data_IF_587739414965
#
_entry.id   IF_587739414965
#
_cell.length_a   1.000
_cell.length_b   1.000
_cell.length_c   1.000
_cell.angle_alpha   90.00
_cell.angle_beta   90.00
_cell.angle_gamma   90.00
#
_symmetry.space_group_name_H-M   'P 1'
#
loop_
_entity.id
_entity.type
_entity.pdbx_description
1 polymer ?
#
# COMPACT_ATOMS: atom_id res chain seq x y z
N UNK A 1 -20.91 -11.37 -36.09
CA UNK A 1 -19.65 -11.52 -35.46
C UNK A 1 -19.28 -12.61 -35.28
N UNK A 2 -17.86 -12.71 -36.14
CA UNK A 2 -17.13 -14.01 -36.45
C UNK A 2 -16.80 -14.42 -35.72
N UNK A 3 -15.82 -15.76 -35.55
CA UNK A 3 -15.17 -16.02 -34.09
C UNK A 3 -14.63 -15.76 -33.66
N UNK A 4 -13.51 -14.94 -34.04
CA UNK A 4 -12.07 -14.24 -33.70
C UNK A 4 -12.86 -13.17 -33.29
N UNK A 5 -13.65 -12.28 -33.38
CA UNK A 5 -14.28 -11.07 -32.68
C UNK A 5 -14.95 -11.40 -31.13
N UNK A 6 -16.09 -12.85 -31.44
CA UNK A 6 -16.17 -13.01 -30.31
C UNK A 6 -15.41 -13.53 -28.98
N UNK A 7 -13.92 -14.24 -29.82
CA UNK A 7 -12.74 -14.63 -28.88
C UNK A 7 -12.32 -13.77 -28.17
N UNK A 8 -11.83 -12.30 -29.09
CA UNK A 8 -11.74 -11.17 -28.40
C UNK A 8 -12.19 -10.31 -27.30
N UNK A 9 -13.68 -10.02 -27.59
CA UNK A 9 -14.57 -9.86 -27.09
C UNK A 9 -14.52 -10.65 -25.49
N UNK A 10 -14.71 -11.71 -25.87
CA UNK A 10 -14.83 -12.75 -24.53
C UNK A 10 -13.57 -12.13 -23.74
N UNK A 11 -12.35 -12.68 -23.97
CA UNK A 11 -10.98 -12.40 -23.68
C UNK A 11 -10.97 -11.06 -22.23
N UNK A 12 -11.05 -9.95 -23.39
CA UNK A 12 -11.36 -8.41 -22.84
C UNK A 12 -12.48 -8.66 -21.75
N UNK A 13 -13.47 -9.31 -21.42
CA UNK A 13 -14.77 -9.24 -20.65
C UNK A 13 -13.99 -10.12 -19.51
N UNK A 14 -14.01 -11.07 -19.49
CA UNK A 14 -12.77 -12.17 -18.84
C UNK A 14 -12.06 -11.33 -17.95
N UNK A 15 -10.99 -10.34 -18.55
CA UNK A 15 -9.82 -9.54 -18.05
C UNK A 15 -10.73 -8.12 -17.43
N UNK A 16 -11.11 -7.70 -17.93
CA UNK A 16 -12.73 -7.11 -17.19
C UNK A 16 -13.54 -7.46 -15.77
N UNK A 17 -13.53 -8.90 -16.05
CA UNK A 17 -14.53 -9.33 -14.71
C UNK A 17 -13.46 -9.78 -13.57
N UNK A 18 -12.31 -10.19 -13.70
CA UNK A 18 -11.15 -10.39 -13.02
C UNK A 18 -10.66 -9.39 -12.29
N UNK A 19 -10.66 -8.16 -13.05
CA UNK A 19 -10.26 -6.33 -12.57
C UNK A 19 -10.83 -5.99 -11.68
N UNK A 20 -12.34 -6.03 -11.99
CA UNK A 20 -13.39 -6.41 -11.12
C UNK A 20 -13.93 -7.02 -10.20
N UNK A 21 -13.59 -7.94 -9.53
CA UNK A 21 -13.37 -8.66 -8.11
C UNK A 21 -12.54 -8.30 -7.37
N UNK A 22 -12.68 -6.69 -6.59
CA UNK A 22 -11.97 -6.16 -5.70
C UNK A 22 -12.03 -7.61 -4.57
N UNK A 23 -10.89 -8.06 -3.86
CA UNK A 23 -11.07 -8.66 -2.69
C UNK A 23 -12.18 -8.19 -1.52
N UNK A 24 -13.04 -8.80 -0.91
CA UNK A 24 -14.36 -8.73 -0.34
C UNK A 24 -14.08 -8.69 1.08
N UNK A 25 -13.53 -7.72 1.90
CA UNK A 25 -13.15 -8.21 3.37
C UNK A 25 -13.64 -7.11 4.25
N UNK A 26 -14.22 -7.67 5.33
CA UNK A 26 -14.74 -6.52 6.51
C UNK A 26 -14.01 -5.78 7.44
N UNK A 27 -12.93 -5.44 6.85
CA UNK A 27 -12.01 -4.33 7.59
C UNK A 27 -12.67 -2.92 7.63
N UNK A 28 -12.90 -2.59 8.36
CA UNK A 28 -13.19 -1.37 8.91
C UNK A 28 -12.11 -0.68 9.15
N UNK A 29 -12.20 0.76 8.83
CA UNK A 29 -11.35 1.81 9.88
C UNK A 29 -11.67 2.25 11.08
N UNK A 30 -10.76 2.78 11.12
CA UNK A 30 -10.67 3.66 13.35
C UNK A 30 -10.93 4.57 12.84
N UNK A 31 -11.98 5.48 13.97
CA UNK A 31 -12.16 6.83 13.81
C UNK A 31 -11.04 7.30 14.42
N UNK A 32 -11.27 9.12 14.28
CA UNK A 32 -9.79 10.28 14.90
C UNK A 32 -10.16 10.17 16.09
N UNK A 33 -9.20 10.13 17.08
CA UNK A 33 -9.67 11.12 18.49
C UNK A 33 -9.25 12.29 19.21
N UNK A 34 -9.40 13.04 19.73
CA UNK A 34 -8.97 14.62 19.70
C UNK A 34 -8.28 15.37 18.75
N UNK A 35 -6.93 14.56 18.83
CA UNK A 35 -5.88 15.57 18.30
C UNK A 35 -5.85 15.27 16.51
N UNK A 36 -5.99 15.78 15.57
CA UNK A 36 -5.49 15.70 14.58
C UNK A 36 -4.22 16.65 13.98
N UNK A 37 -2.97 15.14 13.77
CA UNK A 37 -2.37 15.33 13.56
C UNK A 37 -1.35 14.83 12.76
N UNK A 38 -0.13 15.44 11.59
CA UNK A 38 0.02 14.93 10.75
C UNK A 38 1.60 15.35 10.61
N UNK A 39 2.06 14.71 9.51
CA UNK A 39 3.59 14.73 9.43
C UNK A 39 3.92 14.86 7.71
N UNK A 40 4.70 15.82 7.05
CA UNK A 40 4.94 16.25 6.26
C UNK A 40 6.25 16.30 5.58
N UNK A 41 6.49 15.63 4.45
CA UNK A 41 8.19 15.82 4.32
C UNK A 41 7.99 15.83 2.41
N UNK A 42 8.94 16.98 2.24
CA UNK A 42 9.71 16.62 1.12
C UNK A 42 11.33 17.18 1.02
N UNK A 43 11.76 16.60 -0.58
CA UNK A 43 12.76 16.62 -0.82
C UNK A 43 13.33 16.58 -2.37
N UNK A 44 13.76 17.57 -2.33
CA UNK A 44 14.12 18.20 -3.92
C UNK A 44 15.48 18.03 -3.94
N UNK A 45 16.12 17.17 -4.42
CA UNK A 45 17.89 17.10 -4.75
C UNK A 45 18.52 16.20 -5.57
N UNK A 46 19.09 17.35 -6.31
CA UNK A 46 20.02 16.64 -7.37
C UNK A 46 21.57 16.42 -6.75
N UNK A 47 22.06 15.54 -6.94
CA UNK A 47 23.74 15.13 -6.65
C UNK A 47 24.31 14.16 -7.27
N UNK A 48 25.46 15.00 -7.68
CA UNK A 48 26.88 14.32 -8.25
C UNK A 48 27.57 13.18 -7.35
N UNK A 49 27.98 12.19 -7.27
CA UNK A 49 28.35 11.15 -6.37
C UNK A 49 27.34 10.24 -5.80
N UNK A 50 27.13 11.02 -4.28
CA UNK A 50 26.55 9.84 -3.11
C UNK A 50 25.27 10.44 -2.86
N UNK A 51 24.27 9.91 -3.16
CA UNK A 51 22.91 10.22 -2.40
C UNK A 51 22.08 9.35 -1.46
N UNK A 52 21.91 9.19 -0.07
CA UNK A 52 21.34 8.51 0.63
C UNK A 52 20.26 8.72 1.22
N UNK A 53 19.21 8.26 1.24
CA UNK A 53 18.26 8.89 1.52
C UNK A 53 17.15 7.65 2.47
N UNK A 54 16.79 7.98 3.85
CA UNK A 54 16.25 6.97 4.69
C UNK A 54 15.01 7.51 5.52
N UNK A 55 13.99 6.97 5.11
CA UNK A 55 13.06 7.21 5.84
C UNK A 55 12.09 6.19 6.60
N UNK A 56 11.97 6.05 8.32
CA UNK A 56 11.01 5.00 8.60
C UNK A 56 9.88 5.94 9.33
N UNK A 57 8.78 5.53 9.27
CA UNK A 57 7.73 6.24 10.20
C UNK A 57 6.89 5.11 10.48
N UNK A 58 6.79 4.79 11.81
CA UNK A 58 5.25 4.32 12.39
C UNK A 58 4.22 5.12 12.82
N UNK A 59 2.47 4.84 12.87
CA UNK A 59 1.95 5.60 13.00
C UNK A 59 0.54 4.85 13.63
N UNK A 60 0.40 4.91 14.87
CA UNK A 60 -1.02 4.29 15.63
C UNK A 60 -1.89 5.07 16.07
N UNK A 61 -2.98 4.25 15.93
CA UNK A 61 -4.33 5.33 16.29
C UNK A 61 -5.00 4.27 16.96
N UNK A 62 -6.09 4.45 18.09
CA UNK A 62 -7.17 3.73 18.50
C UNK A 62 -8.40 4.86 18.44
N UNK A 63 -9.93 4.20 18.24
CA UNK A 63 -10.85 5.15 18.48
C UNK A 63 -10.77 5.16 19.71
N UNK A 64 -11.17 4.50 20.76
CA UNK A 64 -11.53 4.77 21.96
C UNK A 64 -10.83 5.92 22.80
N UNK A 65 -11.25 6.11 23.73
CA UNK A 65 -11.20 7.63 24.59
C UNK A 65 -10.26 6.67 25.81
N UNK A 66 -9.46 6.74 26.55
CA UNK A 66 -8.45 5.53 27.08
C UNK A 66 -8.06 4.34 26.93
N UNK A 67 -7.98 4.47 25.07
CA UNK A 67 -7.64 2.75 24.62
C UNK A 67 -6.35 2.94 25.12
N UNK A 68 -5.57 1.83 25.34
CA UNK A 68 -3.91 1.72 25.34
C UNK A 68 -3.36 1.31 24.04
N UNK A 69 -2.37 2.10 23.25
CA UNK A 69 -1.75 1.77 22.22
C UNK A 69 -0.73 1.05 22.04
N UNK A 70 0.00 0.70 23.75
CA UNK A 70 0.80 -0.41 23.99
C UNK A 70 0.37 -1.85 24.65
N UNK A 71 -0.87 -1.89 24.67
CA UNK A 71 -2.15 -3.26 25.12
C UNK A 71 -2.21 -3.99 23.63
N UNK A 72 -2.12 -5.13 23.51
CA UNK A 72 -2.08 -5.99 22.64
C UNK A 72 -3.60 -6.67 22.48
N UNK A 73 -4.36 -6.16 23.59
CA UNK A 73 -5.30 -6.52 24.15
C UNK A 73 -6.72 -5.47 23.46
N UNK A 74 -7.66 -5.94 22.19
CA UNK A 74 -8.83 -5.35 22.17
C UNK A 74 -9.61 -5.25 23.07
N UNK A 75 -10.21 -4.05 23.76
CA UNK A 75 -11.37 -3.70 24.48
C UNK A 75 -12.81 -3.70 23.52
N UNK A 76 -13.68 -4.33 24.27
CA UNK A 76 -15.13 -4.50 22.71
C UNK A 76 -15.14 -2.87 22.34
N UNK A 77 -15.79 -3.04 21.24
CA UNK A 77 -15.63 -1.49 20.30
C UNK A 77 -14.60 -1.06 19.50
N UNK A 78 -13.16 -1.50 19.98
CA UNK A 78 -11.99 -0.72 19.80
C UNK A 78 -11.33 -1.60 18.66
N UNK A 79 -10.99 -0.13 17.68
CA UNK A 79 -10.40 -0.68 16.48
C UNK A 79 -9.29 0.52 16.75
N UNK A 80 -8.18 -0.40 15.54
CA UNK A 80 -6.69 0.19 15.70
C UNK A 80 -6.50 -0.08 14.07
N UNK A 81 -6.12 1.54 14.30
CA UNK A 81 -5.07 1.66 12.96
C UNK A 81 -3.25 1.83 13.14
N UNK A 82 -2.96 0.77 12.32
CA UNK A 82 -1.40 1.36 12.00
C UNK A 82 -0.88 1.58 10.51
N UNK A 83 -0.36 2.20 10.51
CA UNK A 83 0.87 2.84 8.92
C UNK A 83 2.29 2.49 9.31
N UNK A 84 2.75 1.83 8.30
CA UNK A 84 4.31 1.70 8.39
C UNK A 84 4.87 2.33 7.26
N UNK A 85 5.96 3.15 6.88
CA UNK A 85 6.09 3.61 5.29
C UNK A 85 8.20 3.35 5.91
N UNK A 86 8.34 2.60 5.09
CA UNK A 86 10.06 2.76 4.82
C UNK A 86 10.72 2.50 3.59
N UNK A 87 11.15 3.65 3.71
CA UNK A 87 12.50 3.53 2.74
C UNK A 87 13.82 3.65 2.46
N UNK A 88 14.62 3.39 1.64
CA UNK A 88 16.10 2.99 1.88
C UNK A 88 16.28 3.45 0.12
N UNK A 89 17.10 4.48 -0.06
CA UNK A 89 17.86 4.76 -1.41
C UNK A 89 19.26 5.45 -1.30
N UNK A 90 19.48 4.44 -1.89
CA UNK A 90 21.54 4.33 -2.12
C UNK A 90 21.53 4.74 -3.18
N UNK A 91 22.17 6.02 -4.12
CA UNK A 91 22.33 6.22 -5.07
C UNK A 91 23.95 6.31 -5.11
N UNK A 92 24.60 5.76 -5.40
CA UNK A 92 26.27 5.67 -4.90
C UNK A 92 27.05 5.84 -6.67
N UNK A 93 27.72 6.81 -6.60
CA UNK A 93 28.75 7.03 -7.22
C UNK A 93 27.83 7.39 -9.16
N UNK A 94 26.97 7.91 -9.28
CA UNK A 94 26.33 8.72 -10.48
C UNK A 94 25.70 9.66 -10.08
N UNK A 95 25.01 10.75 -10.98
CA UNK A 95 24.13 11.71 -11.12
C UNK A 95 22.72 11.24 -10.89
N UNK A 96 22.12 11.85 -9.91
CA UNK A 96 20.92 11.46 -9.02
C UNK A 96 20.13 12.87 -8.90
N UNK A 97 18.67 12.66 -9.75
CA UNK A 97 17.84 14.13 -9.06
C UNK A 97 16.56 12.81 -8.64
N UNK A 98 16.64 13.30 -7.25
CA UNK A 98 15.82 12.72 -6.28
C UNK A 98 14.51 13.74 -5.93
N UNK A 99 12.90 13.49 -6.36
CA UNK A 99 11.97 14.30 -5.29
C UNK A 99 11.26 13.59 -4.61
N UNK A 100 10.81 13.68 -3.45
CA UNK A 100 9.69 13.56 -2.38
C UNK A 100 8.85 14.15 -1.93
N UNK A 101 7.67 13.58 -2.00
CA UNK A 101 6.59 14.46 -1.18
C UNK A 101 6.20 13.27 -0.50
N UNK A 102 5.65 13.37 0.99
CA UNK A 102 5.60 12.39 1.89
C UNK A 102 4.28 13.16 2.74
N UNK A 103 3.38 12.90 2.91
CA UNK A 103 2.04 13.21 3.86
C UNK A 103 1.55 11.55 4.41
N UNK A 104 1.77 12.00 6.00
CA UNK A 104 0.91 11.32 6.99
C UNK A 104 -0.29 12.39 7.83
N UNK A 105 -1.85 11.93 7.52
CA UNK A 105 -2.62 12.84 8.56
C UNK A 105 -3.25 11.94 9.14
N UNK A 106 -3.13 11.66 10.11
CA UNK A 106 -3.95 11.07 11.49
C UNK A 106 -5.65 11.46 11.53
N UNK A 107 -6.09 12.60 10.71
CA UNK A 107 -7.46 13.15 10.57
C UNK A 107 -8.56 11.74 10.41
N UNK A 108 -9.34 12.02 10.43
CA UNK A 108 -10.99 11.59 9.53
C UNK A 108 -10.69 11.80 8.57
N UNK A 109 -10.43 10.86 7.18
CA UNK A 109 -10.81 11.26 5.83
C UNK A 109 -12.09 10.32 5.03
N UNK A 110 -12.34 10.73 4.18
CA UNK A 110 -13.77 10.55 3.47
C UNK A 110 -12.86 9.53 2.34
N UNK A 111 -13.77 8.86 1.36
CA UNK A 111 -13.49 8.05 0.15
C UNK A 111 -12.87 9.07 -0.68
N UNK A 112 -11.80 8.33 -1.24
CA UNK A 112 -11.37 9.22 -2.00
C UNK A 112 -9.91 10.04 -1.66
N UNK A 113 -10.14 10.07 -0.59
CA UNK A 113 -8.80 10.86 0.38
C UNK A 113 -7.88 9.72 1.05
N UNK A 114 -6.48 9.73 1.22
CA UNK A 114 -5.73 9.09 2.03
C UNK A 114 -5.08 9.67 3.29
N UNK A 115 -4.65 8.61 4.25
CA UNK A 115 -4.10 9.07 5.58
C UNK A 115 -2.39 9.19 5.28
N UNK A 116 -2.08 8.15 4.82
CA UNK A 116 -1.11 8.12 4.23
C UNK A 116 -0.59 8.17 2.58
N UNK A 117 -0.03 9.39 2.31
CA UNK A 117 0.07 9.76 0.86
C UNK A 117 1.89 9.42 0.88
N UNK A 118 2.20 9.19 -0.29
CA UNK A 118 3.57 9.27 -0.74
C UNK A 118 4.01 9.07 -2.37
N UNK A 119 4.65 10.29 -2.58
CA UNK A 119 5.05 10.21 -4.51
C UNK A 119 6.94 9.97 -4.61
N UNK A 120 7.35 9.38 -4.79
CA UNK A 120 8.68 9.28 -5.22
C UNK A 120 9.07 9.89 -6.78
N UNK A 121 10.02 10.29 -7.08
CA UNK A 121 10.10 10.39 -8.24
C UNK A 121 12.16 10.40 -8.64
N UNK A 122 12.85 9.20 -8.84
CA UNK A 122 13.86 8.80 -9.03
C UNK A 122 14.85 8.80 -10.81
N UNK A 123 15.95 10.13 -10.81
CA UNK A 123 16.31 9.45 -12.07
C UNK A 123 18.09 9.48 -11.72
N UNK A 124 18.61 8.46 -12.39
CA UNK A 124 19.70 7.66 -11.68
C UNK A 124 20.63 7.29 -12.61
N UNK A 125 21.21 8.12 -13.32
CA UNK A 125 22.56 7.97 -13.93
C UNK A 125 23.86 7.18 -13.29
N UNK A 126 24.24 5.87 -13.69
CA UNK A 126 25.49 5.74 -13.34
C UNK A 126 26.71 6.32 -14.08
N UNK A 127 27.77 6.78 -12.82
CA UNK A 127 29.03 6.89 -13.85
C UNK A 127 29.76 5.38 -14.04
N UNK A 128 29.80 5.17 -15.79
CA UNK A 128 30.13 3.88 -15.82
C UNK A 128 31.62 3.49 -15.93
N UNK A 129 32.52 4.76 -15.25
CA UNK A 129 33.72 4.56 -15.45
C UNK A 129 34.63 4.09 -13.92
N UNK A 130 33.29 4.18 -12.84
CA UNK A 130 33.24 4.01 -11.32
C UNK A 130 32.31 2.83 -11.15
N UNK A 131 31.72 1.85 -11.48
CA UNK A 131 30.51 1.01 -11.50
C UNK A 131 29.50 1.28 -10.52
N UNK A 132 29.26 2.94 -10.90
CA UNK A 132 27.95 3.34 -10.04
C UNK A 132 26.64 2.59 -10.29
N UNK A 133 25.41 2.44 -8.79
CA UNK A 133 24.38 1.78 -8.92
C UNK A 133 23.25 2.49 -8.15
N UNK A 134 22.68 2.18 -8.63
CA UNK A 134 21.68 2.91 -7.45
C UNK A 134 20.74 1.25 -6.79
N UNK A 135 20.55 1.50 -5.47
CA UNK A 135 19.57 0.87 -4.77
C UNK A 135 18.51 1.40 -4.41
N UNK A 136 17.32 0.38 -4.25
CA UNK A 136 16.21 1.55 -4.01
C UNK A 136 15.18 -0.04 -3.25
N UNK A 137 14.27 0.50 -1.89
CA UNK A 137 13.60 -0.19 -1.21
C UNK A 137 12.78 0.76 -0.72
N UNK A 138 11.33 0.39 -0.65
CA UNK A 138 9.99 1.15 -0.21
C UNK A 138 9.00 0.78 -0.57
N UNK A 139 8.54 0.31 1.13
CA UNK A 139 7.19 -0.95 1.41
C UNK A 139 6.47 0.42 2.40
N UNK A 140 4.88 0.02 2.10
CA UNK A 140 4.18 1.02 2.87
C UNK A 140 3.40 -0.68 3.61
N UNK A 141 2.46 -0.24 5.05
CA UNK A 141 1.87 -1.33 5.39
C UNK A 141 1.02 -0.67 5.94
N UNK A 142 -0.25 -0.77 5.92
CA UNK A 142 -1.36 -0.58 6.48
C UNK A 142 -2.01 -2.01 7.35
N UNK A 143 -1.95 -2.07 8.49
CA UNK A 143 -3.17 -2.62 9.86
C UNK A 143 -3.90 -2.35 9.99
N UNK A 144 -5.06 -2.99 10.23
CA UNK A 144 -6.54 -2.21 10.98
C UNK A 144 -7.20 -3.53 11.75
N UNK A 145 -7.54 -3.34 13.22
CA UNK A 145 -7.60 -4.50 13.56
C UNK A 145 -8.55 -3.64 14.39
N UNK A 146 -9.47 -4.81 14.96
CA UNK A 146 -10.87 -4.60 16.12
C UNK A 146 -11.37 -5.38 16.74
N UNK A 147 -12.43 -5.29 17.65
CA UNK A 147 -13.27 -6.05 18.87
C UNK A 147 -14.65 -6.75 17.86
N UNK A 148 -15.14 -7.61 18.27
CA UNK A 148 -16.20 -7.75 17.85
C UNK A 148 -16.98 -6.46 18.57
N UNK A 149 -18.03 -6.18 17.59
CA UNK A 149 -19.21 -5.01 18.01
C UNK A 149 -20.70 -5.11 17.96
N UNK A 150 -21.64 -4.63 19.11
CA UNK A 150 -23.00 -5.19 18.78
C UNK A 150 -23.62 -4.01 18.31
N UNK A 151 -22.31 -3.13 17.47
CA UNK A 151 -23.17 -2.00 17.07
C UNK A 151 -24.12 -2.07 15.65
N UNK A 152 -25.11 -1.75 15.30
CA UNK A 152 -25.83 -2.39 14.17
C UNK A 152 -25.27 -0.89 12.77
N UNK A 153 -24.26 0.13 13.25
CA UNK A 153 -24.32 1.18 11.90
C UNK A 153 -22.29 0.41 11.36
N UNK A 154 -22.48 -1.14 11.82
CA UNK A 154 -20.80 -1.02 11.21
C UNK A 154 -21.00 -2.29 10.09
N UNK A 155 -20.41 -1.14 8.89
CA UNK A 155 -19.99 -2.53 7.63
C UNK A 155 -19.88 -4.08 8.02
N UNK A 156 -20.72 -5.03 7.66
CA UNK A 156 -20.49 -5.88 7.31
C UNK A 156 -20.38 -6.56 6.32
N UNK A 157 -19.34 -7.92 7.01
CA UNK A 157 -18.68 -8.51 5.68
C UNK A 157 -19.96 -8.82 4.41
N UNK A 158 -19.80 -8.58 3.36
CA UNK A 158 -20.93 -9.52 2.43
C UNK A 158 -20.72 -10.86 2.36
N UNK A 159 -19.93 -11.64 2.84
CA UNK A 159 -20.25 -13.23 3.14
C UNK A 159 -20.77 -13.33 4.52
N UNK A 160 -20.86 -12.49 5.65
CA UNK A 160 -22.00 -12.78 6.93
C UNK A 160 -23.12 -12.57 6.29
N UNK A 161 -23.60 -14.31 6.41
CA UNK A 161 -25.06 -14.95 6.14
C UNK A 161 -25.72 -14.79 7.37
N UNK A 162 -24.75 -14.21 8.67
CA UNK A 162 -25.53 -13.86 10.31
C UNK A 162 -27.05 -13.07 9.81
N UNK A 163 -28.35 -13.25 11.18
CA UNK A 163 -28.91 -12.24 11.15
C UNK A 163 -28.77 -11.13 12.02
N UNK A 164 -27.56 -11.62 12.89
CA UNK A 164 -27.55 -11.13 14.64
C UNK A 164 -26.48 -9.58 14.30
N UNK A 165 -26.90 -8.40 14.63
CA UNK A 165 -26.72 -6.95 15.35
C UNK A 165 -25.05 -7.22 15.38
N UNK A 166 -24.48 -8.01 15.14
CA UNK A 166 -22.33 -7.96 15.72
C UNK A 166 -22.19 -8.50 14.59
N UNK A 167 -21.24 -7.13 14.14
CA UNK A 167 -19.48 -7.24 13.39
C UNK A 167 -18.44 -7.82 14.35
N UNK A 168 -18.16 -8.84 13.30
CA UNK A 168 -16.98 -10.27 13.92
C UNK A 168 -16.08 -8.95 13.99
N UNK A 169 -14.86 -9.58 15.45
CA UNK A 169 -13.90 -9.15 15.35
C UNK A 169 -12.93 -9.73 14.07
N UNK A 170 -11.50 -8.42 13.69
CA UNK A 170 -11.01 -8.85 12.81
C UNK A 170 -9.74 -8.10 12.85
N UNK A 171 -8.35 -8.72 11.62
CA UNK A 171 -7.09 -8.32 11.52
C UNK A 171 -7.10 -8.54 9.75
N UNK A 172 -6.49 -7.20 9.34
CA UNK A 172 -6.47 -7.23 8.08
C UNK A 172 -5.04 -6.33 8.36
N UNK A 173 -3.93 -7.10 7.69
CA UNK A 173 -2.96 -6.13 6.98
C UNK A 173 -2.22 -6.01 6.10
N UNK A 174 -2.15 -5.24 4.74
CA UNK A 174 -1.85 -5.07 3.72
C UNK A 174 -0.31 -4.54 4.02
N UNK A 175 0.26 -5.03 3.18
CA UNK A 175 2.15 -4.32 2.83
C UNK A 175 1.94 -4.48 0.88
N UNK A 176 3.06 -3.37 0.60
CA UNK A 176 2.83 -2.83 -0.54
C UNK A 176 4.34 -2.02 -0.91
N UNK A 177 5.24 -2.80 -1.93
CA UNK A 177 6.33 -2.11 -2.19
C UNK A 177 7.02 -2.66 -3.70
N UNK A 178 8.21 -1.95 -3.77
CA UNK A 178 9.19 -2.01 -4.71
C UNK A 178 10.74 -2.06 -4.36
N UNK A 179 11.25 -3.09 -5.12
CA UNK A 179 13.03 -2.80 -4.90
C UNK A 179 13.52 -2.41 -5.93
N UNK A 180 14.63 -2.28 -6.12
CA UNK A 180 14.97 -1.99 -7.29
C UNK A 180 16.77 -1.96 -7.10
N UNK A 181 17.60 -2.52 -7.83
CA UNK A 181 18.93 -2.43 -8.63
C UNK A 181 19.69 -2.10 -9.34
N UNK A 182 19.98 -0.86 -10.07
CA UNK A 182 20.15 -0.05 -11.54
C UNK A 182 21.18 0.43 -11.38
N UNK A 183 21.44 0.62 -12.90
CA UNK A 183 22.74 1.57 -13.40
C UNK A 183 21.95 2.43 -13.92
N UNK A 184 20.65 2.79 -14.71
CA UNK A 184 20.19 3.58 -15.06
C UNK A 184 18.69 3.05 -15.16
N UNK A 185 18.10 4.57 -14.68
CA UNK A 185 16.51 4.50 -14.18
C UNK A 185 15.61 5.67 -14.16
N UNK A 186 14.80 5.97 -14.91
CA UNK A 186 14.07 6.86 -14.13
C UNK A 186 12.48 6.25 -13.59
N UNK A 187 12.48 6.34 -12.47
CA UNK A 187 11.44 5.58 -12.07
C UNK A 187 10.55 6.65 -11.06
N UNK A 188 8.90 6.32 -10.75
CA UNK A 188 8.18 6.90 -9.87
C UNK A 188 7.61 6.31 -9.45
N UNK A 189 7.30 6.21 -7.53
CA UNK A 189 6.50 5.51 -7.26
C UNK A 189 5.55 6.30 -6.16
N UNK A 190 4.10 5.72 -6.28
CA UNK A 190 2.82 6.26 -5.26
C UNK A 190 2.13 5.67 -4.50
N UNK A 191 2.29 5.70 -3.27
CA UNK A 191 1.31 4.94 -1.98
C UNK A 191 0.59 6.33 -1.57
N UNK A 192 -0.45 5.31 -1.69
CA UNK A 192 -1.84 5.71 -0.71
C UNK A 192 -2.60 4.83 -0.23
N UNK A 193 -2.84 5.33 1.44
CA UNK A 193 -2.99 4.38 2.28
C UNK A 193 -4.40 5.32 3.55
N UNK A 194 -5.34 4.23 3.22
CA UNK A 194 -6.32 5.13 4.18
C UNK A 194 -7.05 3.73 5.30
N UNK A 195 -7.18 4.06 6.46
CA UNK A 195 -7.45 3.24 7.71
C UNK A 195 -8.13 4.01 8.77
N UNK A 196 -8.17 5.38 8.57
CA UNK A 196 -8.96 6.86 9.64
C UNK A 196 -10.07 7.31 9.16
N UNK A 197 -11.31 6.80 9.27
CA UNK A 197 -12.44 7.38 8.96
C UNK A 197 -13.36 7.74 10.20
N UNK A 198 -14.35 8.41 10.24
CA UNK A 198 -15.68 8.56 10.78
C UNK A 198 -16.52 7.77 10.73
N UNK A 199 -16.61 7.52 9.36
CA UNK A 199 -17.38 6.34 8.71
C UNK A 199 -17.19 4.81 8.74
N UNK A 200 -17.83 3.67 9.75
CA UNK A 200 -17.34 2.44 9.18
C UNK A 200 -17.99 2.52 7.65
N UNK A 201 -18.12 2.62 6.51
CA UNK A 201 -18.84 2.47 5.66
C UNK A 201 -17.79 3.16 4.33
N UNK A 202 -16.61 3.61 4.91
CA UNK A 202 -15.53 4.03 4.68
C UNK A 202 -14.35 2.82 4.17
N UNK A 203 -14.16 2.19 2.95
CA UNK A 203 -12.96 1.20 3.01
C UNK A 203 -11.72 1.51 2.94
N UNK A 204 -11.21 0.82 4.18
CA UNK A 204 -9.66 0.78 4.54
C UNK A 204 -9.05 0.52 2.87
N UNK A 205 -7.71 1.11 2.73
CA UNK A 205 -7.61 1.30 1.04
C UNK A 205 -5.72 0.80 1.74
N UNK A 206 -5.02 0.18 0.41
CA UNK A 206 -4.01 0.51 0.35
C UNK A 206 -3.52 1.12 -1.08
N UNK A 207 -3.05 1.47 -2.02
CA UNK A 207 -2.39 1.32 -3.49
C UNK A 207 -1.29 1.74 -3.60
N UNK A 208 -0.30 1.22 -4.26
CA UNK A 208 0.88 1.35 -4.66
C UNK A 208 1.03 1.29 -6.35
N UNK A 209 1.55 1.95 -6.67
CA UNK A 209 1.72 2.42 -7.81
C UNK A 209 3.33 2.32 -7.71
N UNK A 210 3.50 1.44 -9.44
CA UNK A 210 5.41 1.71 -9.65
C UNK A 210 5.39 2.16 -10.74
N UNK A 211 6.36 2.62 -11.60
CA UNK A 211 6.54 2.81 -13.26
C UNK A 211 8.26 2.71 -13.21
N UNK A 212 8.98 2.29 -13.66
CA UNK A 212 10.32 2.48 -13.79
C UNK A 212 10.83 1.81 -15.24
N UNK A 213 11.47 2.56 -16.37
CA UNK A 213 11.97 3.08 -17.36
C UNK A 213 13.25 3.51 -17.72
N UNK A 214 14.15 3.60 -18.78
CA UNK A 214 15.11 4.11 -18.76
C UNK A 214 15.14 5.35 -18.84
N UNK A 215 16.23 6.54 -18.85
CA UNK A 215 16.44 7.73 -19.15
C UNK A 215 16.74 7.93 -20.31
N UNK A 216 16.47 6.55 -21.33
CA UNK A 216 16.80 7.49 -22.90
C UNK A 216 18.00 7.87 -23.51
N UNK A 217 18.82 8.28 -22.55
CA UNK A 217 20.17 8.99 -22.36
C UNK A 217 21.00 7.85 -23.96
N UNK A 218 20.90 7.09 -24.35
CA UNK A 218 20.99 6.63 -25.25
C UNK A 218 19.91 6.43 -26.63
N UNK A 219 20.45 6.97 -27.66
CA UNK A 219 19.36 7.08 -28.88
C UNK A 219 18.69 5.76 -29.04
N UNK A 220 19.15 4.70 -28.66
CA UNK A 220 18.67 3.49 -29.29
C UNK A 220 18.47 2.27 -28.27
N UNK A 221 17.99 3.10 -26.88
CA UNK A 221 17.31 2.62 -25.33
C UNK A 221 16.94 3.59 -24.63
N UNK A 222 15.60 3.02 -24.74
CA UNK A 222 14.84 3.71 -23.59
C UNK A 222 14.37 2.64 -22.38
N UNK A 223 14.90 1.83 -22.19
CA UNK A 223 14.30 0.40 -21.11
C UNK A 223 15.55 1.34 -19.93
N UNK A 224 15.38 0.88 -19.08
CA UNK A 224 15.73 0.82 -17.46
C UNK A 224 16.99 -0.58 -17.60
N UNK A 225 18.24 -0.08 -17.23
CA UNK A 225 19.43 -0.95 -16.72
C UNK A 225 19.27 -1.66 -15.32
N UNK A 226 18.96 -3.01 -15.27
CA UNK A 226 19.10 -3.40 -13.63
C UNK A 226 18.28 -4.53 -13.30
N UNK A 227 17.85 -4.38 -12.26
CA UNK A 227 16.52 -5.24 -11.85
C UNK A 227 15.49 -4.47 -11.35
N UNK A 228 14.15 -4.45 -10.92
CA UNK A 228 12.68 -4.38 -10.78
C UNK A 228 12.28 -5.02 -10.10
N UNK A 229 11.34 -4.49 -8.50
CA UNK A 229 10.79 -5.92 -8.40
C UNK A 229 9.63 -4.92 -7.81
N UNK A 230 8.42 -5.64 -8.24
CA UNK A 230 7.15 -5.07 -7.55
C UNK A 230 6.27 -6.08 -6.44
N UNK A 231 5.65 -5.61 -5.79
CA UNK A 231 4.97 -6.42 -4.80
C UNK A 231 3.91 -5.77 -3.65
N UNK A 232 2.52 -6.81 -3.56
CA UNK A 232 1.77 -6.97 -2.44
C UNK A 232 1.27 -8.16 -2.00
N UNK A 233 1.15 -8.15 -0.73
CA UNK A 233 1.27 -9.36 0.55
C UNK A 233 -0.22 -8.70 0.86
N UNK A 234 -1.38 -9.42 0.99
CA UNK A 234 -2.67 -8.97 1.96
C UNK A 234 -2.54 -10.22 2.91
N UNK A 235 -2.81 -10.25 4.25
CA UNK A 235 -3.32 -11.13 5.30
C UNK A 235 -4.48 -10.90 5.81
N UNK A 236 -5.84 -11.46 5.78
CA UNK A 236 -7.24 -10.85 6.66
C UNK A 236 -7.62 -12.37 7.01
N UNK A 237 -8.01 -11.85 8.13
CA UNK A 237 -8.45 -12.81 9.15
C UNK A 237 -10.17 -12.32 9.87
N UNK A 238 -11.00 -13.41 10.09
CA UNK A 238 -12.22 -12.30 10.84
C UNK A 238 -12.56 -13.42 11.88
N UNK A 239 -12.90 -13.28 12.97
CA UNK A 239 -13.07 -14.17 14.48
C UNK A 239 -14.14 -13.59 14.98
N UNK A 240 -15.17 -14.89 15.27
CA UNK A 240 -16.58 -14.83 16.28
C UNK A 240 -16.50 -14.05 17.18
N UNK A 241 -15.30 -13.56 17.90
CA UNK A 241 -15.29 -12.70 19.11
C UNK A 241 -14.20 -11.77 18.73
N UNK A 242 -13.36 -11.35 19.63
CA UNK A 242 -12.34 -10.15 19.71
C UNK A 242 -11.00 -11.02 18.69
N UNK A 243 -10.58 -9.98 17.95
CA UNK A 243 -9.01 -10.47 17.24
C UNK A 243 -7.83 -11.76 18.21
N UNK A 244 -8.39 -11.60 19.73
CA UNK A 244 -7.37 -12.79 20.51
C UNK A 244 -8.27 -13.93 20.54
N UNK A 245 -9.69 -13.75 19.83
CA UNK A 245 -10.69 -15.33 19.62
C UNK A 245 -9.63 -16.36 18.99
N UNK A 246 -9.65 -17.59 19.27
CA UNK A 246 -9.10 -18.57 18.76
C UNK A 246 -10.17 -19.38 17.75
N UNK A 247 -11.18 -18.40 17.65
CA UNK A 247 -12.36 -19.21 16.62
C UNK A 247 -12.04 -17.93 15.60
N UNK A 248 -11.24 -18.68 14.33
CA UNK A 248 -10.90 -17.78 13.20
C UNK A 248 -12.37 -18.32 12.42
N UNK A 249 -13.15 -17.44 12.00
CA UNK A 249 -14.01 -17.48 11.01
C UNK A 249 -13.32 -17.44 9.47
N UNK A 250 -12.89 -16.80 8.84
CA UNK A 250 -12.53 -16.95 7.66
C UNK A 250 -10.75 -16.24 7.77
N UNK A 251 -10.14 -16.46 6.38
CA UNK A 251 -8.77 -16.00 6.45
C UNK A 251 -8.58 -16.26 4.96
N UNK A 252 -7.58 -14.91 4.42
CA UNK A 252 -7.31 -14.59 2.99
C UNK A 252 -5.70 -14.35 3.27
N UNK A 253 -5.34 -15.02 2.27
CA UNK A 253 -3.79 -14.34 2.53
C UNK A 253 -3.37 -14.40 1.05
N UNK A 254 -2.92 -13.52 0.46
CA UNK A 254 -2.62 -13.48 -1.28
C UNK A 254 -1.21 -12.93 -1.16
N UNK A 255 -0.37 -13.35 -2.46
CA UNK A 255 0.39 -12.43 -2.23
C UNK A 255 1.13 -12.32 -4.09
N UNK A 256 1.10 -11.23 -4.26
CA UNK A 256 1.71 -10.80 -5.83
C UNK A 256 2.75 -10.27 -5.68
N UNK A 257 3.84 -10.92 -7.12
CA UNK A 257 5.26 -10.25 -6.77
C UNK A 257 5.41 -10.38 -8.21
N UNK A 258 6.39 -8.98 -8.84
CA UNK A 258 6.32 -9.23 -10.43
C UNK A 258 7.94 -8.61 -10.46
N UNK A 259 9.21 -9.43 -11.09
CA UNK A 259 10.19 -8.74 -11.16
C UNK A 259 10.94 -9.36 -12.64
N UNK A 260 11.22 -7.77 -12.96
CA UNK A 260 11.85 -7.32 -14.73
C UNK A 260 13.54 -7.24 -14.51
N UNK A 261 14.53 -7.97 -15.07
CA UNK A 261 16.09 -7.89 -14.79
C UNK A 261 16.44 -7.87 -16.41
N UNK A 262 17.44 -7.13 -16.28
CA UNK A 262 18.79 -6.57 -17.40
C UNK A 262 18.26 -5.31 -18.19
N UNK A 263 17.43 -5.41 -19.13
CA UNK A 263 16.59 -4.11 -19.91
C UNK A 263 15.46 -4.64 -19.54
N UNK A 264 14.74 -3.43 -18.69
CA UNK A 264 13.75 -3.47 -18.57
C UNK A 264 12.53 -1.96 -18.98
N UNK A 265 11.05 -2.38 -18.69
CA UNK A 265 10.27 -1.16 -18.50
C UNK A 265 8.98 -1.73 -17.67
N UNK A 266 8.94 -1.63 -16.41
CA UNK A 266 8.30 -2.27 -15.54
C UNK A 266 7.22 -0.83 -14.91
N UNK A 267 5.53 -0.79 -15.36
CA UNK A 267 4.90 -0.31 -14.66
C UNK A 267 4.11 -1.27 -14.14
N UNK A 268 3.31 -1.18 -12.75
CA UNK A 268 2.53 -1.68 -12.15
C UNK A 268 1.78 -1.58 -11.11
N UNK A 269 0.56 -1.17 -11.23
CA UNK A 269 -0.29 -0.55 -10.26
C UNK A 269 -1.13 -2.06 -9.37
N UNK A 270 -0.93 -2.04 -7.86
CA UNK A 270 -1.73 -2.52 -7.28
C UNK A 270 -2.83 -1.80 -6.43
N UNK A 271 -3.85 -2.41 -6.09
CA UNK A 271 -4.63 -1.90 -5.12
C UNK A 271 -5.65 -2.71 -4.38
N UNK A 272 -5.09 -2.76 -2.95
CA UNK A 272 -6.29 -2.98 -2.02
C UNK A 272 -7.32 -2.06 -1.73
N UNK A 273 -8.58 -2.31 -1.77
CA UNK A 273 -9.92 -2.05 -0.80
C UNK A 273 -10.36 -3.03 0.06
N UNK A 274 -11.09 -2.60 0.90
CA UNK A 274 -11.72 -3.35 1.59
C UNK A 274 -13.19 -3.27 0.73
N UNK A 275 -14.37 -4.12 1.36
CA UNK A 275 -15.83 -3.62 1.17
C UNK A 275 -16.67 -3.88 2.51
N UNK A 276 -17.44 -2.59 1.57
CA UNK A 276 -18.32 -2.62 3.14
C UNK A 276 -19.93 -2.70 3.22
#
# INVERSE_FOLDING_TARGET
MNAYELRRVSVVLLIILVLLTGWASAVRPTSALYDQTGITTSIDATCIGTLLVNHDMEWQQTNLPGGDLANNTLTPDETRAIFTYRENTLAATGTTKYTKEYNMDGSNVSEGRDNLYARHTVNYEADQSQSGTMLWDEEATITSAGAATTLDDVGRCVFAGGTGSNAAGFRGTVAAGSAMNVQEVAAVTTVGGRAISESSTVPVNLRYGFDAQGLGTNANNTLGVGAAEVFMETDFETYDGTFLDSNLTTKISDRQRTVARGLFDLAQTHEYSSTT
#
